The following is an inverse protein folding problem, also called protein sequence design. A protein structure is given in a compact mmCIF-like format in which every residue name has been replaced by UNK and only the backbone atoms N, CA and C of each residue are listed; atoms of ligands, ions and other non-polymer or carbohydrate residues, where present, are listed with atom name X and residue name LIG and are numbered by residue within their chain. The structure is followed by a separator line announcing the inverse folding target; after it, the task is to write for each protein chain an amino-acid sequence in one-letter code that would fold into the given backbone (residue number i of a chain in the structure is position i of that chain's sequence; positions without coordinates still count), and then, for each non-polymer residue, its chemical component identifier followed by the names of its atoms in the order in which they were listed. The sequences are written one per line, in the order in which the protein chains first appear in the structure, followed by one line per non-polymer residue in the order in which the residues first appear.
data_IF_867147533070
#
_entry.id   IF_867147533070
#
_cell.length_a   1.000
_cell.length_b   1.000
_cell.length_c   1.000
_cell.angle_alpha   90.00
_cell.angle_beta   90.00
_cell.angle_gamma   90.00
#
_symmetry.space_group_name_H-M   'P 1'
#
loop_
_entity.id
_entity.type
_entity.pdbx_description
1 polymer ?
#
# COMPACT_ATOMS: atom_id res chain seq x y z
N UNK A 1 0.94 -28.74 48.69
CA UNK A 1 2.83 -28.42 48.69
C UNK A 1 2.37 -28.62 47.16
N UNK A 2 2.60 -30.13 46.51
CA UNK A 2 3.30 -30.69 45.27
C UNK A 2 2.24 -30.18 43.98
N UNK A 3 0.98 -30.28 44.60
CA UNK A 3 0.30 -29.88 43.87
C UNK A 3 -0.13 -28.14 43.40
N UNK A 4 0.16 -27.62 44.37
CA UNK A 4 0.70 -25.89 44.13
C UNK A 4 1.91 -25.42 43.54
N UNK A 5 2.71 -26.56 43.57
CA UNK A 5 3.75 -26.02 42.59
C UNK A 5 3.84 -27.04 41.27
N UNK A 6 3.02 -27.41 41.34
CA UNK A 6 3.13 -28.34 39.64
C UNK A 6 2.03 -26.51 38.70
N UNK A 7 1.14 -26.08 39.55
CA UNK A 7 0.07 -25.55 39.10
C UNK A 7 1.44 -23.95 38.88
N UNK A 8 1.59 -23.77 39.42
CA UNK A 8 2.65 -22.79 39.37
C UNK A 8 4.01 -22.82 38.05
N UNK A 9 4.54 -24.36 38.02
CA UNK A 9 5.39 -24.40 37.25
C UNK A 9 4.35 -24.56 35.54
N UNK A 10 3.36 -24.51 35.40
CA UNK A 10 2.57 -24.62 34.55
C UNK A 10 2.61 -23.16 33.35
N UNK A 11 2.46 -22.64 34.97
CA UNK A 11 2.00 -20.57 34.53
C UNK A 11 3.81 -20.11 33.86
N UNK A 12 4.25 -20.93 34.43
CA UNK A 12 6.02 -20.02 33.65
C UNK A 12 6.13 -20.59 32.21
N UNK A 13 4.83 -21.98 31.53
CA UNK A 13 5.34 -22.28 30.91
C UNK A 13 4.62 -21.66 29.30
N UNK A 14 3.58 -20.96 29.56
CA UNK A 14 3.03 -20.20 28.97
C UNK A 14 3.89 -19.39 27.75
N UNK A 15 4.17 -19.72 26.35
CA UNK A 15 4.83 -19.23 25.27
C UNK A 15 3.58 -18.55 24.61
N UNK A 16 4.00 -17.64 25.05
CA UNK A 16 3.37 -16.12 24.46
C UNK A 16 3.71 -15.92 22.87
N UNK A 17 2.96 -16.71 21.53
CA UNK A 17 3.23 -15.93 20.39
C UNK A 17 2.43 -14.63 20.10
N UNK A 18 3.67 -13.77 19.90
CA UNK A 18 3.37 -12.45 18.72
C UNK A 18 2.49 -12.49 17.75
N UNK A 19 1.59 -11.94 17.49
CA UNK A 19 1.49 -11.65 16.38
C UNK A 19 2.03 -10.96 15.80
N UNK A 20 2.55 -11.16 14.20
CA UNK A 20 3.49 -10.80 12.92
C UNK A 20 2.24 -10.00 12.42
N UNK A 21 3.16 -8.73 12.10
CA UNK A 21 2.57 -8.09 10.45
C UNK A 21 3.40 -8.03 9.59
N UNK A 22 2.90 -7.62 8.18
CA UNK A 22 3.51 -7.13 6.94
C UNK A 22 3.33 -6.40 6.12
N UNK A 23 3.40 -5.55 5.58
CA UNK A 23 2.96 -4.61 4.06
C UNK A 23 2.82 -5.41 3.25
N UNK A 24 2.08 -5.71 2.20
CA UNK A 24 2.72 -6.02 1.01
C UNK A 24 2.15 -5.37 -0.07
N UNK A 25 2.92 -4.47 -1.16
CA UNK A 25 2.96 -3.80 -2.20
C UNK A 25 3.16 -4.50 -3.55
N UNK A 26 2.75 -4.26 -4.37
CA UNK A 26 3.02 -4.63 -5.81
C UNK A 26 2.54 -3.99 -7.15
N UNK A 27 3.14 -4.05 -8.19
CA UNK A 27 2.48 -3.12 -9.19
C UNK A 27 2.36 -1.56 -9.60
N UNK A 28 3.17 -0.95 -8.88
CA UNK A 28 3.26 0.38 -8.54
C UNK A 28 2.86 0.94 -9.99
N UNK A 29 3.21 0.70 -10.83
CA UNK A 29 3.31 1.30 -12.37
C UNK A 29 3.13 2.44 -12.12
N UNK A 30 4.35 3.09 -11.64
CA UNK A 30 4.80 4.84 -11.66
C UNK A 30 4.86 5.13 -12.98
N UNK A 31 4.12 6.63 -13.38
CA UNK A 31 3.90 6.77 -14.91
C UNK A 31 4.60 8.34 -14.21
N UNK A 32 6.17 8.68 -15.08
CA UNK A 32 6.45 9.98 -14.49
C UNK A 32 6.06 11.13 -15.52
N UNK A 33 5.57 10.74 -16.73
CA UNK A 33 4.60 11.58 -17.67
C UNK A 33 3.40 11.88 -17.17
N UNK A 34 2.75 11.37 -15.90
CA UNK A 34 1.31 11.34 -15.77
C UNK A 34 1.53 13.19 -15.14
N UNK A 35 -0.17 13.68 -15.66
CA UNK A 35 0.22 15.47 -15.94
C UNK A 35 -1.34 15.42 -15.70
N UNK A 36 -1.61 16.68 -14.91
CA UNK A 36 -2.87 17.29 -14.32
C UNK A 36 -3.68 18.03 -15.06
N UNK A 37 -2.48 18.38 -15.97
CA UNK A 37 -2.64 20.01 -16.72
C UNK A 37 -2.96 19.62 -17.95
N UNK A 38 -2.34 18.44 -18.42
CA UNK A 38 -2.95 18.00 -20.09
C UNK A 38 -4.26 17.57 -20.21
N UNK A 39 -4.90 17.50 -21.03
CA UNK A 39 -6.03 17.01 -21.60
C UNK A 39 -6.20 15.69 -21.39
N UNK A 40 -6.82 14.56 -21.26
CA UNK A 40 -7.17 13.38 -20.67
C UNK A 40 -6.74 12.51 -21.74
N UNK A 41 -6.51 12.54 -23.20
CA UNK A 41 -5.82 11.80 -24.12
C UNK A 41 -4.57 12.26 -24.31
N UNK A 42 -3.64 12.85 -23.66
CA UNK A 42 -1.75 13.14 -23.42
C UNK A 42 -1.82 13.11 -21.90
N UNK A 43 -2.56 13.17 -20.84
CA UNK A 43 -1.99 12.97 -19.91
C UNK A 43 -1.09 11.92 -19.64
N UNK A 44 -1.06 10.94 -20.25
CA UNK A 44 0.15 9.47 -19.29
C UNK A 44 0.47 9.02 -20.34
N UNK A 45 1.29 7.91 -20.10
CA UNK A 45 2.15 6.92 -21.67
C UNK A 45 1.16 6.24 -22.53
N UNK A 46 0.16 5.78 -21.40
CA UNK A 46 -0.83 4.77 -21.76
C UNK A 46 -2.18 5.24 -22.14
N UNK A 47 -2.42 6.61 -22.09
CA UNK A 47 -3.39 6.70 -22.81
C UNK A 47 -4.49 6.93 -23.83
N UNK A 48 -4.73 5.68 -23.78
CA UNK A 48 -5.37 4.53 -24.97
C UNK A 48 -6.01 5.47 -25.71
N UNK A 49 -5.95 5.98 -27.14
CA UNK A 49 -6.82 6.80 -28.15
C UNK A 49 -7.93 6.01 -27.85
N UNK A 50 -8.95 6.31 -26.99
CA UNK A 50 -10.19 6.16 -26.94
C UNK A 50 -11.66 7.05 -26.43
N UNK A 51 -11.14 7.99 -26.22
CA UNK A 51 -12.24 9.30 -25.83
C UNK A 51 -11.81 10.36 -26.02
N UNK A 52 -11.42 10.97 -27.18
CA UNK A 52 -11.58 12.06 -27.74
C UNK A 52 -13.19 13.27 -27.91
N UNK A 53 -13.75 12.60 -26.44
CA UNK A 53 -15.03 13.04 -26.36
C UNK A 53 -14.95 13.65 -24.27
N UNK A 54 -14.76 14.89 -24.60
CA UNK A 54 -15.18 15.97 -23.21
C UNK A 54 -14.67 15.05 -22.28
N UNK A 55 -13.85 14.19 -21.93
CA UNK A 55 -13.32 14.09 -20.46
C UNK A 55 -12.65 15.31 -19.85
N UNK A 56 -13.01 15.42 -18.62
CA UNK A 56 -12.44 16.37 -18.10
C UNK A 56 -10.60 16.23 -17.44
N UNK A 57 -10.36 17.13 -16.88
CA UNK A 57 -8.71 17.57 -16.68
C UNK A 57 -8.67 15.73 -15.88
N UNK A 58 -7.51 15.28 -15.89
CA UNK A 58 -7.10 13.82 -14.88
C UNK A 58 -7.08 14.49 -13.63
N UNK A 59 -6.97 13.54 -12.91
CA UNK A 59 -7.20 14.23 -11.28
C UNK A 59 -5.95 14.17 -10.82
N UNK A 60 -5.82 14.31 -9.43
CA UNK A 60 -4.20 14.24 -8.49
C UNK A 60 -3.57 13.05 -8.90
N UNK A 61 -4.51 12.15 -7.90
CA UNK A 61 -4.34 10.70 -7.77
C UNK A 61 -4.57 9.80 -9.02
N UNK A 62 -4.98 10.06 -10.30
CA UNK A 62 -4.60 9.43 -11.58
C UNK A 62 -6.29 9.36 -12.16
N UNK A 63 -6.13 8.84 -13.18
CA UNK A 63 -7.64 9.02 -13.93
C UNK A 63 -7.36 7.19 -14.91
N UNK A 64 -8.75 6.84 -14.87
CA UNK A 64 -8.35 5.36 -15.45
C UNK A 64 -7.74 5.15 -16.86
N UNK A 65 -7.35 4.31 -17.05
CA UNK A 65 -6.28 4.45 -18.38
C UNK A 65 -5.46 4.54 -17.84
N UNK A 66 -4.89 5.27 -17.04
CA UNK A 66 -3.55 5.79 -17.06
C UNK A 66 -2.50 4.89 -15.74
N UNK A 67 -1.20 4.72 -15.76
CA UNK A 67 -0.36 4.85 -14.61
C UNK A 67 -0.20 5.34 -13.67
N UNK A 68 0.28 5.09 -12.53
CA UNK A 68 0.05 5.92 -11.45
C UNK A 68 1.07 6.74 -11.33
N UNK A 69 0.55 8.20 -10.97
CA UNK A 69 1.06 9.55 -10.48
C UNK A 69 2.27 9.43 -9.35
N UNK A 70 3.09 9.98 -9.37
CA UNK A 70 3.87 10.01 -7.76
C UNK A 70 2.90 10.61 -6.41
N UNK A 71 1.94 11.22 -7.43
CA UNK A 71 1.16 12.00 -5.88
C UNK A 71 0.49 10.63 -5.05
N UNK A 72 0.12 9.60 -6.01
CA UNK A 72 -0.80 8.57 -5.63
C UNK A 72 0.57 7.37 -4.84
N UNK A 73 1.66 7.71 -5.48
CA UNK A 73 2.76 6.43 -4.85
C UNK A 73 3.14 6.75 -3.29
N UNK A 74 3.41 8.16 -3.19
CA UNK A 74 3.90 9.13 -2.09
C UNK A 74 2.52 9.22 -1.28
N UNK A 75 1.31 9.33 -1.75
CA UNK A 75 0.49 8.96 -0.37
C UNK A 75 -0.11 7.36 -0.06
N UNK A 76 -0.07 6.51 -0.70
CA UNK A 76 0.24 5.16 -0.34
C UNK A 76 1.69 5.16 0.68
N UNK A 77 2.51 5.47 0.46
CA UNK A 77 3.77 5.11 1.19
C UNK A 77 3.64 5.62 2.44
N UNK A 78 3.16 7.42 2.31
CA UNK A 78 2.42 8.12 3.78
C UNK A 78 1.59 7.15 4.49
N UNK A 79 0.56 6.64 3.88
CA UNK A 79 -0.58 5.91 4.70
C UNK A 79 0.09 4.55 5.54
N UNK A 80 0.82 4.02 4.80
CA UNK A 80 1.65 2.55 5.34
C UNK A 80 2.48 3.33 6.38
N UNK A 81 3.41 4.51 6.23
CA UNK A 81 4.23 4.88 7.33
C UNK A 81 3.27 5.89 8.61
N UNK A 82 2.18 6.31 8.31
CA UNK A 82 0.93 6.91 9.40
C UNK A 82 0.62 5.54 9.96
N UNK A 83 -0.16 4.57 9.53
CA UNK A 83 -1.02 3.33 10.00
C UNK A 83 0.05 2.20 10.51
N UNK A 84 1.60 2.81 10.58
CA UNK A 84 2.01 1.79 10.84
C UNK A 84 2.38 1.73 12.37
N UNK A 85 0.78 0.30 12.46
CA UNK A 85 1.29 -0.10 13.97
C UNK A 85 2.10 -0.99 14.66
N UNK A 86 1.52 -1.00 15.70
CA UNK A 86 2.93 -2.02 16.30
C UNK A 86 2.62 -3.58 15.88
N UNK A 87 3.92 -3.98 15.20
CA UNK A 87 4.14 -5.90 14.76
C UNK A 87 4.35 -5.69 13.30
N UNK A 88 4.32 -5.16 13.06
CA UNK A 88 4.50 -5.20 11.31
C UNK A 88 6.15 -4.94 11.05
N UNK A 89 6.84 -6.12 10.35
CA UNK A 89 8.01 -6.40 11.05
C UNK A 89 8.84 -6.43 9.20
N UNK A 90 8.21 -6.11 8.37
CA UNK A 90 8.68 -5.89 6.82
C UNK A 90 7.84 -5.80 5.88
N UNK A 91 8.17 -5.58 4.23
CA UNK A 91 7.77 -5.16 3.28
C UNK A 91 7.81 -6.31 2.55
N UNK A 92 6.60 -6.59 1.51
CA UNK A 92 6.65 -7.97 0.85
C UNK A 92 6.56 -7.01 -0.18
N UNK A 93 7.09 -6.47 -1.48
CA UNK A 93 7.20 -6.18 -2.66
C UNK A 93 7.36 -7.05 -4.01
N UNK A 94 6.40 -7.03 -4.53
CA UNK A 94 6.30 -8.12 -5.65
C UNK A 94 6.28 -7.57 -7.04
N UNK A 95 6.43 -5.97 -7.21
CA UNK A 95 7.33 -5.02 -8.75
C UNK A 95 5.58 -4.73 -8.73
#
# INVERSE_FOLDING_TARGET
MIRDYLVLLSWLCAVQGKIGYFWHITDIHYDPRYSTQASAGTACWNARNGVNSGRKTPGEFGDYGCDSPWALVESAASAMTSNRGEGIKFVLWTG
#
